data_IF_704026131517
#
_entry.id   IF_704026131517
#
_cell.length_a   1.000
_cell.length_b   1.000
_cell.length_c   1.000
_cell.angle_alpha   90.00
_cell.angle_beta   90.00
_cell.angle_gamma   90.00
#
_symmetry.space_group_name_H-M   'P 1'
#
loop_
_entity.id
_entity.type
_entity.pdbx_description
1 polymer ?
#
# COMPACT_ATOMS: atom_id res chain seq x y z
N UNK A 1 -15.96 -7.35 29.00
CA UNK A 1 -16.11 -7.92 27.43
C UNK A 1 -16.98 -7.48 26.61
N UNK A 2 -16.65 -7.55 25.61
CA UNK A 2 -17.75 -6.78 24.36
C UNK A 2 -16.97 -5.21 23.64
N UNK A 3 -16.18 -5.33 23.06
CA UNK A 3 -16.05 -5.11 21.42
C UNK A 3 -16.44 -5.58 20.20
N UNK A 4 -18.29 -5.85 20.10
CA UNK A 4 -18.51 -5.96 19.11
C UNK A 4 -18.20 -4.58 18.22
N UNK A 5 -16.74 -4.46 17.15
CA UNK A 5 -17.48 -3.83 16.13
C UNK A 5 -18.49 -3.25 15.52
N UNK A 6 -19.24 -2.57 16.03
CA UNK A 6 -20.96 -2.34 15.43
C UNK A 6 -20.53 -2.44 14.01
N UNK A 7 -21.56 -3.23 13.51
CA UNK A 7 -21.54 -2.84 11.37
C UNK A 7 -21.36 -1.44 10.95
N UNK A 8 -21.77 -0.56 12.14
CA UNK A 8 -21.60 1.03 11.58
C UNK A 8 -19.89 1.29 11.40
N UNK A 9 -19.04 0.67 12.34
CA UNK A 9 -17.39 1.12 12.62
C UNK A 9 -17.31 0.17 11.30
N UNK A 10 -17.47 -1.19 10.40
CA UNK A 10 -16.90 -1.93 9.52
C UNK A 10 -17.41 -1.30 8.54
N UNK A 11 -18.59 -0.53 7.92
CA UNK A 11 -18.83 0.38 7.14
C UNK A 11 -17.96 1.53 6.85
N UNK A 12 -18.26 2.07 8.14
CA UNK A 12 -16.81 2.93 7.94
C UNK A 12 -15.24 3.59 7.40
N UNK A 13 -14.83 1.95 8.19
CA UNK A 13 -13.85 1.70 7.88
C UNK A 13 -13.70 1.41 5.96
N UNK A 14 -14.81 0.72 5.76
CA UNK A 14 -14.54 0.30 4.28
C UNK A 14 -15.22 1.73 2.89
N UNK A 15 -15.95 2.72 3.76
CA UNK A 15 -15.67 3.56 2.62
C UNK A 15 -14.61 4.56 2.77
N UNK A 16 -13.80 4.16 3.90
CA UNK A 16 -12.35 4.59 3.76
C UNK A 16 -11.42 3.93 2.82
N UNK A 17 -10.94 2.65 3.12
CA UNK A 17 -10.78 1.85 2.17
C UNK A 17 -10.92 2.29 0.68
N UNK A 18 -12.41 2.41 0.32
CA UNK A 18 -13.18 2.67 -0.65
C UNK A 18 -12.60 4.57 -1.36
N UNK A 19 -12.05 5.02 -0.59
CA UNK A 19 -11.30 6.57 -1.03
C UNK A 19 -10.10 5.94 -1.27
N UNK A 20 -9.13 5.13 -1.62
CA UNK A 20 -7.90 4.69 -2.33
C UNK A 20 -8.38 4.72 -3.60
N UNK A 21 -9.73 4.23 -4.37
CA UNK A 21 -9.92 4.69 -5.74
C UNK A 21 -10.63 5.98 -6.09
N UNK A 22 -9.96 6.61 -5.53
CA UNK A 22 -10.11 8.31 -5.78
C UNK A 22 -8.93 9.17 -5.67
N UNK A 23 -7.77 8.18 -5.00
CA UNK A 23 -6.55 9.40 -4.71
C UNK A 23 -5.71 8.30 -6.16
N UNK A 24 -5.71 9.50 -6.84
CA UNK A 24 -4.36 9.30 -7.97
C UNK A 24 -3.18 9.13 -7.40
N UNK A 25 -2.64 8.47 -7.74
CA UNK A 25 -1.25 8.37 -7.85
C UNK A 25 -0.16 9.61 -8.32
N UNK A 26 0.41 10.58 -7.38
CA UNK A 26 0.52 12.00 -7.06
C UNK A 26 1.79 12.16 -8.33
N UNK A 27 2.89 10.92 -8.51
CA UNK A 27 3.96 10.94 -9.55
C UNK A 27 3.29 10.50 -10.86
N UNK A 28 2.33 10.04 -11.24
CA UNK A 28 1.58 10.13 -12.43
C UNK A 28 0.97 11.71 -13.02
N UNK A 29 0.38 12.58 -11.67
CA UNK A 29 -0.11 13.54 -12.02
C UNK A 29 0.83 14.66 -11.68
N UNK A 30 2.07 14.50 -11.51
CA UNK A 30 3.21 15.44 -11.90
C UNK A 30 3.74 15.17 -13.24
N UNK A 31 3.62 14.23 -13.69
CA UNK A 31 4.47 13.61 -15.34
C UNK A 31 3.02 14.48 -16.18
N UNK A 32 1.97 14.58 -15.80
CA UNK A 32 0.66 15.07 -16.74
C UNK A 32 0.05 13.87 -17.25
N UNK A 33 0.47 12.50 -17.13
CA UNK A 33 -0.70 12.04 -17.14
C UNK A 33 -1.94 11.73 -16.97
N UNK A 34 -2.58 11.75 -18.25
CA UNK A 34 -4.10 11.76 -18.37
C UNK A 34 -4.83 10.63 -17.87
N UNK A 35 -5.72 10.77 -16.94
CA UNK A 35 -6.12 9.55 -16.05
C UNK A 35 -5.25 8.87 -15.60
N UNK A 36 -4.36 9.25 -14.23
CA UNK A 36 -3.67 8.18 -13.88
C UNK A 36 -4.35 7.48 -12.88
N UNK A 37 -3.41 6.32 -13.04
CA UNK A 37 -4.03 4.69 -12.19
C UNK A 37 -4.08 5.02 -10.61
N UNK A 38 -5.42 4.96 -9.90
CA UNK A 38 -5.65 5.01 -8.70
C UNK A 38 -4.28 4.34 -7.64
N UNK A 39 -3.98 5.14 -6.18
CA UNK A 39 -3.40 4.01 -5.22
C UNK A 39 -4.37 2.09 -5.21
N UNK A 40 -5.23 2.14 -5.06
CA UNK A 40 -6.16 1.16 -5.39
C UNK A 40 -6.16 -0.07 -6.33
N UNK A 41 -5.55 0.70 -7.96
CA UNK A 41 -5.48 -0.06 -8.80
C UNK A 41 -3.82 -0.50 -8.80
N UNK A 42 -2.82 -0.27 -7.99
CA UNK A 42 -1.53 -0.16 -7.90
C UNK A 42 -1.41 -1.05 -6.91
N UNK A 43 -2.53 -1.56 -5.58
CA UNK A 43 -2.23 -2.00 -4.67
C UNK A 43 -2.48 -3.50 -4.99
N UNK A 44 -3.94 -3.81 -6.17
CA UNK A 44 -4.09 -4.57 -6.55
C UNK A 44 -3.37 -5.26 -7.93
N UNK A 45 -2.86 -4.60 -8.39
CA UNK A 45 -1.30 -5.11 -9.29
C UNK A 45 -0.40 -5.66 -8.70
N UNK A 46 0.44 -5.49 -7.53
CA UNK A 46 1.02 -5.71 -6.57
C UNK A 46 0.62 -6.99 -6.10
N UNK A 47 -0.71 -7.14 -5.10
CA UNK A 47 -1.38 -8.37 -4.98
C UNK A 47 -1.66 -9.32 -6.01
N UNK A 48 -1.87 -9.27 -7.38
CA UNK A 48 -1.52 -10.39 -8.34
C UNK A 48 -0.19 -10.63 -8.96
N UNK A 49 0.99 -9.75 -8.39
CA UNK A 49 2.31 -9.97 -8.48
C UNK A 49 2.84 -10.80 -7.57
N UNK A 50 2.35 -10.52 -6.46
CA UNK A 50 2.69 -11.46 -5.26
C UNK A 50 2.15 -12.83 -5.25
N UNK A 51 1.07 -12.94 -5.75
CA UNK A 51 0.50 -14.14 -5.84
C UNK A 51 1.45 -14.90 -7.00
N UNK A 52 1.40 -14.72 -8.27
CA UNK A 52 2.15 -15.33 -9.01
C UNK A 52 4.11 -15.58 -8.92
N UNK A 53 4.35 -15.06 -8.27
CA UNK A 53 5.90 -14.94 -7.38
C UNK A 53 5.99 -16.81 -7.56
N UNK A 54 7.42 -16.80 -8.34
CA UNK A 54 8.00 -18.43 -8.12
C UNK A 54 8.72 -18.63 -6.79
N UNK A 55 9.05 -17.85 -6.21
CA UNK A 55 9.86 -18.16 -4.73
C UNK A 55 9.41 -18.73 -3.71
N UNK A 56 9.86 -19.89 -3.61
CA UNK A 56 9.45 -20.98 -2.53
C UNK A 56 9.54 -20.52 -1.32
N UNK A 57 10.89 -19.73 -0.93
CA UNK A 57 11.22 -18.66 0.14
C UNK A 57 10.26 -17.80 0.87
N UNK A 58 8.93 -17.50 -0.18
CA UNK A 58 8.13 -16.29 0.12
C UNK A 58 7.32 -16.62 0.90
N UNK A 59 6.52 -16.32 2.19
CA UNK A 59 5.16 -16.79 1.97
C UNK A 59 3.88 -15.85 1.54
N UNK A 60 3.86 -16.38 0.08
CA UNK A 60 3.00 -15.56 -1.04
C UNK A 60 1.82 -15.07 -0.34
N UNK A 61 0.76 -15.81 0.80
CA UNK A 61 -0.45 -15.10 1.49
C UNK A 61 -0.08 -13.86 2.46
N UNK A 62 0.94 -14.06 3.08
CA UNK A 62 1.49 -12.72 3.57
C UNK A 62 1.90 -11.68 2.40
N UNK A 63 2.51 -11.99 1.58
CA UNK A 63 2.93 -10.65 0.35
C UNK A 63 1.81 -10.21 0.07
N UNK A 64 0.97 -11.07 -0.03
CA UNK A 64 -0.81 -10.65 -0.54
C UNK A 64 -1.31 -9.46 0.43
N UNK A 65 -1.69 -9.99 1.35
CA UNK A 65 -2.04 -9.57 2.42
C UNK A 65 -1.25 -7.57 2.86
N UNK A 66 0.39 -7.83 2.63
CA UNK A 66 1.10 -6.88 2.99
C UNK A 66 0.53 -6.12 1.53
N UNK A 67 0.92 -6.37 0.23
CA UNK A 67 0.57 -5.45 -0.64
C UNK A 67 -0.69 -4.92 -0.53
N UNK A 68 -1.82 -5.42 -0.14
CA UNK A 68 -3.53 -5.28 0.25
C UNK A 68 -3.62 -3.88 0.88
N UNK A 69 -2.40 -3.58 1.94
CA UNK A 69 -2.43 -2.70 2.80
C UNK A 69 -1.73 -1.87 3.51
N UNK A 70 -0.17 -2.14 2.12
CA UNK A 70 0.82 -0.92 3.09
C UNK A 70 0.37 0.26 2.85
N UNK A 71 -0.10 0.74 1.52
CA UNK A 71 -0.29 2.40 1.34
C UNK A 71 -2.19 2.59 1.49
N UNK A 72 -2.54 2.16 2.36
CA UNK A 72 -3.74 2.08 2.72
C UNK A 72 -4.14 3.45 3.49
N UNK A 73 -2.49 3.69 4.16
CA UNK A 73 -2.74 4.79 4.82
C UNK A 73 -2.89 6.59 4.16
N UNK A 74 -2.74 5.96 3.06
CA UNK A 74 -3.51 7.46 1.66
C UNK A 74 -4.86 7.63 1.26
N UNK A 75 -5.31 6.58 1.90
CA UNK A 75 -6.99 7.01 1.86
C UNK A 75 -7.33 8.29 2.51
N UNK A 76 -6.29 8.59 3.64
CA UNK A 76 -6.65 10.14 4.37
C UNK A 76 -5.60 10.88 4.18
N UNK A 77 -4.34 10.06 3.89
CA UNK A 77 -2.62 11.23 3.84
C UNK A 77 -2.92 11.78 2.73
N UNK A 78 -3.31 11.00 1.87
CA UNK A 78 -3.39 11.09 0.02
C UNK A 78 -2.03 10.83 -0.52
N UNK A 79 -1.82 10.23 -1.31
CA UNK A 79 0.03 9.69 -2.11
C UNK A 79 1.07 11.23 -1.65
N UNK A 80 1.51 11.08 -0.92
CA UNK A 80 2.85 11.60 -0.57
C UNK A 80 4.27 11.46 -1.95
N UNK A 81 4.21 12.22 -2.67
CA UNK A 81 5.19 11.86 -3.41
C UNK A 81 6.46 12.79 -3.16
N UNK A 82 7.75 12.48 -3.44
CA UNK A 82 9.17 12.96 -3.33
C UNK A 82 8.63 14.46 -3.15
N UNK A 83 8.10 14.98 -4.84
CA UNK A 83 8.59 16.45 -4.68
C UNK A 83 7.41 17.32 -3.68
N UNK A 84 6.51 16.59 -3.21
CA UNK A 84 5.84 17.40 -2.16
C UNK A 84 7.22 18.35 -0.85
N UNK A 85 7.98 17.40 -0.91
CA UNK A 85 9.07 18.15 0.15
C UNK A 85 8.73 17.16 1.78
N UNK A 86 7.80 16.70 1.63
CA UNK A 86 7.88 15.95 2.91
C UNK A 86 8.66 15.23 3.75
N UNK A 87 9.07 15.51 4.65
CA UNK A 87 10.36 14.47 5.04
C UNK A 87 9.99 13.16 5.84
N UNK A 88 11.10 12.31 5.71
CA UNK A 88 10.29 10.89 5.73
C UNK A 88 9.35 10.93 7.40
N UNK A 89 10.00 11.47 8.20
CA UNK A 89 9.68 11.10 9.51
C UNK A 89 8.01 11.89 9.76
N UNK A 90 8.24 13.03 8.99
CA UNK A 90 6.36 13.53 8.95
C UNK A 90 5.37 12.74 8.34
N UNK A 91 6.85 12.15 7.13
CA UNK A 91 5.19 11.29 6.17
C UNK A 91 5.04 9.95 7.24
N UNK A 92 5.72 9.73 7.74
CA UNK A 92 5.49 8.15 8.60
C UNK A 92 4.73 8.53 9.91
N UNK A 93 4.92 9.44 10.46
CA UNK A 93 4.12 10.23 11.58
C UNK A 93 2.48 10.17 10.72
N UNK A 94 2.35 11.20 10.25
CA UNK A 94 1.25 10.93 8.81
C UNK A 94 0.47 9.82 8.93
N UNK A 95 0.90 8.92 8.11
CA UNK A 95 0.32 7.54 7.83
C UNK A 95 0.53 7.03 9.21
N UNK A 96 1.24 6.70 10.02
CA UNK A 96 0.75 6.33 11.79
C UNK A 96 -0.16 6.39 11.98
N UNK A 97 -0.42 8.43 11.90
CA UNK A 97 -1.65 8.59 12.41
C UNK A 97 -3.13 7.82 11.85
N UNK A 98 -2.73 8.35 10.75
CA UNK A 98 -4.24 7.45 10.01
C UNK A 98 -4.31 6.07 10.20
N UNK A 99 -3.66 5.11 10.18
CA UNK A 99 -3.45 4.05 10.18
C UNK A 99 -3.69 3.01 11.69
N UNK A 100 -3.38 4.25 12.68
CA UNK A 100 -4.51 4.04 14.03
C UNK A 100 -5.93 4.53 14.15
N UNK A 101 -6.11 5.71 13.59
CA UNK A 101 -7.51 5.80 13.07
C UNK A 101 -7.97 5.01 12.80
N UNK A 102 -7.73 4.54 11.37
CA UNK A 102 -8.75 3.05 10.45
C UNK A 102 -8.52 2.12 11.23
N UNK A 103 -7.23 1.67 11.82
CA UNK A 103 -7.54 0.03 12.73
C UNK A 103 -8.31 -0.09 14.02
N UNK A 104 -8.24 1.49 14.20
CA UNK A 104 -9.74 1.67 15.61
C UNK A 104 -10.94 1.38 15.08
N UNK A 105 -11.85 1.49 14.20
CA UNK A 105 -12.59 1.13 13.42
C UNK A 105 -12.86 -0.34 13.35
N UNK A 106 -11.84 -1.69 13.49
CA UNK A 106 -11.79 -3.13 13.24
C UNK A 106 -12.07 -3.41 14.72
N UNK A 107 -12.72 -4.65 15.53
CA UNK A 107 -12.26 -5.96 16.01
C UNK A 107 -11.04 -6.00 16.47
N UNK A 108 -10.87 -6.10 17.88
CA UNK A 108 -9.26 -6.23 18.52
C UNK A 108 -8.03 -7.19 17.42
N UNK A 109 -8.84 -8.46 16.95
CA UNK A 109 -7.75 -9.44 16.19
C UNK A 109 -7.41 -8.63 14.77
N UNK A 110 -8.42 -8.32 14.38
CA UNK A 110 -8.25 -7.66 12.75
C UNK A 110 -7.44 -6.64 12.44
N UNK A 111 -8.13 -5.58 13.85
CA UNK A 111 -6.95 -4.10 14.34
C UNK A 111 -5.59 -4.92 14.44
N UNK A 112 -5.03 -6.15 14.74
CA UNK A 112 -3.77 -6.00 15.29
C UNK A 112 -3.14 -6.23 14.11
N UNK A 113 -3.89 -7.48 13.17
CA UNK A 113 -3.36 -8.00 11.91
C UNK A 113 -3.22 -6.97 10.91
N UNK A 114 -3.65 -6.10 10.45
CA UNK A 114 -3.64 -4.77 9.95
C UNK A 114 -2.85 -4.33 10.06
N UNK A 115 -3.01 -3.63 11.03
CA UNK A 115 -1.72 -2.34 11.45
C UNK A 115 -0.17 -3.34 11.86
N UNK A 116 -0.01 -4.67 12.05
CA UNK A 116 1.52 -5.13 12.08
C UNK A 116 1.98 -5.21 10.55
N UNK A 117 0.99 -5.72 9.59
CA UNK A 117 1.13 -5.52 7.95
C UNK A 117 1.23 -4.05 7.69
N UNK A 118 0.81 -3.75 7.97
CA UNK A 118 1.41 -2.08 7.92
C UNK A 118 2.26 -1.25 8.19
N UNK A 119 2.96 -1.67 9.33
CA UNK A 119 4.35 -1.34 10.17
C UNK A 119 5.54 -2.15 9.29
N UNK A 120 5.41 -2.89 9.15
CA UNK A 120 5.74 -3.90 7.81
C UNK A 120 6.41 -3.45 6.70
N UNK A 121 5.20 -3.15 6.33
CA UNK A 121 4.94 -2.45 4.53
C UNK A 121 5.74 -1.16 4.67
N UNK A 122 5.44 -0.14 5.53
CA UNK A 122 6.03 1.24 5.51
C UNK A 122 7.39 1.27 5.67
N UNK A 123 8.05 -0.17 6.25
CA UNK A 123 9.49 0.33 6.84
C UNK A 123 10.47 -0.54 5.40
N UNK A 124 9.79 -0.61 3.82
CA UNK A 124 9.97 -0.50 2.88
C UNK A 124 10.79 -1.66 2.78
N UNK A 125 11.80 -2.13 3.55
CA UNK A 125 12.45 -3.36 3.51
C UNK A 125 11.64 -4.45 2.72
N UNK A 126 10.49 -4.61 2.68
CA UNK A 126 9.98 -6.47 1.83
C UNK A 126 10.06 -5.50 0.29
N UNK A 127 10.08 -4.64 -0.27
CA UNK A 127 10.40 -4.04 -1.70
C UNK A 127 11.88 -4.13 -2.27
N UNK A 128 12.33 -4.31 -1.25
CA UNK A 128 13.79 -3.91 -1.54
C UNK A 128 14.78 -5.70 -1.92
N UNK A 129 13.81 -6.42 -1.61
CA UNK A 129 14.01 -8.42 -2.24
C UNK A 129 14.15 -7.66 -3.95
N UNK A 130 15.65 -8.03 -4.67
CA UNK A 130 15.07 -8.10 -5.89
C UNK A 130 14.02 -8.67 -6.60
N UNK A 131 12.95 -7.36 -6.55
CA UNK A 131 11.75 -7.66 -8.08
C UNK A 131 11.60 -8.99 -8.12
N UNK A 132 10.82 -9.62 -7.73
CA UNK A 132 9.68 -10.39 -7.69
C UNK A 132 9.54 -11.31 -9.29
N UNK A 133 9.99 -10.76 -10.01
CA UNK A 133 9.44 -10.16 -11.44
C UNK A 133 10.83 -10.18 -12.53
N UNK A 134 12.29 -9.60 -12.01
CA UNK A 134 13.46 -9.58 -12.68
C UNK A 134 14.90 -10.45 -12.92
N UNK A 135 13.92 -11.48 -12.30
CA UNK A 135 14.74 -12.82 -12.75
C UNK A 135 14.80 -13.50 -14.35
N UNK A 136 13.85 -12.65 -15.25
CA UNK A 136 13.88 -12.87 -16.46
C UNK A 136 13.17 -11.99 -17.55
N UNK A 137 13.89 -10.54 -17.29
CA UNK A 137 12.92 -9.97 -18.23
C UNK A 137 14.00 -8.61 -18.86
N UNK A 138 14.03 -8.21 -20.27
CA UNK A 138 15.38 -7.55 -20.82
C UNK A 138 15.51 -6.48 -20.13
N UNK A 139 16.27 -5.82 -20.51
CA UNK A 139 16.57 -4.40 -20.03
C UNK A 139 15.93 -3.44 -20.14
N UNK A 140 14.75 -3.08 -21.28
CA UNK A 140 13.86 -2.40 -21.30
C UNK A 140 13.00 -2.31 -19.96
N UNK A 141 12.45 -3.58 -19.66
CA UNK A 141 11.13 -3.79 -18.49
C UNK A 141 11.64 -3.73 -17.20
N UNK A 142 13.71 -3.53 -16.73
CA UNK A 142 13.88 -2.84 -15.52
C UNK A 142 13.21 -1.84 -15.09
N UNK A 143 13.15 -0.61 -16.48
CA UNK A 143 12.18 0.58 -16.55
C UNK A 143 11.07 0.24 -15.53
N UNK A 144 10.29 -0.63 -16.33
CA UNK A 144 8.52 -0.91 -15.79
C UNK A 144 8.48 -1.35 -14.51
N UNK A 145 9.53 -2.11 -14.36
CA UNK A 145 9.76 -3.03 -12.74
C UNK A 145 10.41 -1.79 -11.48
N UNK A 146 10.76 -0.50 -11.58
CA UNK A 146 11.52 0.52 -11.30
C UNK A 146 9.75 1.28 -10.77
N UNK A 147 9.18 1.63 -11.83
CA UNK A 147 7.84 1.83 -12.35
C UNK A 147 6.29 1.13 -11.41
N UNK A 148 6.85 0.06 -11.24
CA UNK A 148 5.69 -0.95 -10.89
C UNK A 148 6.07 -1.28 -9.06
N UNK A 149 7.51 -0.88 -8.55
CA UNK A 149 7.44 -1.08 -7.09
C UNK A 149 8.02 0.28 -6.34
N UNK A 150 9.15 1.20 -7.18
CA UNK A 150 10.09 1.54 -6.51
C UNK A 150 10.31 3.35 -6.37
N UNK A 151 9.39 3.93 -7.92
CA UNK A 151 9.90 5.23 -7.73
C UNK A 151 8.25 6.10 -8.00
N UNK A 152 7.66 6.11 -6.54
CA UNK A 152 6.77 7.20 -6.12
C UNK A 152 7.86 8.08 -7.01
N UNK A 153 6.80 8.65 -8.22
CA UNK A 153 7.59 9.55 -9.38
C UNK A 153 7.31 11.56 -8.59
#
# INVERSE_FOLDING_TARGET
MAVAGSGKSLLHFMKFVGQLKRVPRTGWVYRKVEKPESVSDHMYRMAVMAMLTEDKKLNKDRCIKLALVHDMAECIVGDIAPADNVSKEEKHRQEKDAMNYLSNMLPDDMKKEVYELWEVGVKKSFFSVPCMLCSGISSNQYVICKWIIGVRV
#
